data_IF_291737430181
#
_entry.id   IF_291737430181
#
_cell.length_a   1.000
_cell.length_b   1.000
_cell.length_c   1.000
_cell.angle_alpha   90.00
_cell.angle_beta   90.00
_cell.angle_gamma   90.00
#
_symmetry.space_group_name_H-M   'P 1'
#
loop_
_entity.id
_entity.type
_entity.pdbx_description
1 polymer ?
#
# COMPACT_ATOMS: atom_id res chain seq x y z
N UNK A 1 3.29 -0.04 -11.97
CA UNK A 1 3.02 -0.53 -10.68
C UNK A 1 4.14 -1.01 -10.26
N UNK A 2 4.73 -2.46 -10.95
CA UNK A 2 5.91 -3.05 -10.52
C UNK A 2 6.81 -2.50 -9.70
N UNK A 3 7.91 -1.20 -10.56
CA UNK A 3 8.70 -0.04 -9.68
C UNK A 3 8.07 -0.06 -8.06
N UNK A 4 6.92 0.13 -7.44
CA UNK A 4 6.38 0.83 -6.49
C UNK A 4 6.31 -0.26 -5.57
N UNK A 5 5.30 -1.45 -6.32
CA UNK A 5 5.22 -2.57 -5.56
C UNK A 5 6.68 -3.51 -4.87
N UNK A 6 7.78 -3.44 -6.29
CA UNK A 6 9.16 -3.59 -5.56
C UNK A 6 9.43 -2.69 -4.46
N UNK A 7 9.38 -1.39 -4.29
CA UNK A 7 9.95 -0.85 -3.15
C UNK A 7 9.56 -0.64 -2.10
N UNK A 8 8.21 -1.15 -1.46
CA UNK A 8 6.86 -1.20 -1.11
C UNK A 8 7.29 -2.72 -0.65
N UNK A 9 7.75 -3.91 -0.98
CA UNK A 9 8.51 -5.22 -0.62
C UNK A 9 10.00 -5.08 -0.35
N UNK A 10 10.83 -4.09 -0.71
CA UNK A 10 11.71 -4.14 -0.02
C UNK A 10 11.61 -2.93 1.44
N UNK A 11 10.75 -1.87 1.96
CA UNK A 11 10.70 -1.40 2.77
C UNK A 11 10.41 -2.45 3.30
N UNK A 12 9.37 -3.00 3.55
CA UNK A 12 8.95 -4.50 4.37
C UNK A 12 9.71 -5.24 4.69
N UNK A 13 11.20 -5.51 4.13
CA UNK A 13 12.25 -6.15 4.32
C UNK A 13 13.32 -6.18 5.67
N UNK A 14 12.84 -4.68 5.88
CA UNK A 14 13.78 -3.89 7.01
C UNK A 14 13.53 -4.49 8.25
N UNK A 15 14.34 -4.05 9.07
CA UNK A 15 14.08 -4.84 10.57
C UNK A 15 13.32 -3.94 11.37
N UNK A 16 13.00 -2.68 11.04
CA UNK A 16 12.05 -1.63 11.94
C UNK A 16 11.35 -1.66 11.26
N UNK A 17 9.64 -1.61 10.92
CA UNK A 17 8.56 -0.43 10.29
C UNK A 17 8.67 0.58 10.29
N UNK A 18 7.96 0.92 9.12
CA UNK A 18 8.45 2.67 8.78
C UNK A 18 7.70 3.48 9.78
N UNK A 19 8.24 4.69 10.25
CA UNK A 19 7.64 5.72 11.27
C UNK A 19 5.70 5.91 10.46
N UNK A 20 5.36 6.18 12.04
CA UNK A 20 4.18 6.62 11.81
C UNK A 20 2.93 5.41 11.34
N UNK A 21 3.28 4.10 10.93
CA UNK A 21 2.45 2.94 10.41
C UNK A 21 1.47 2.86 10.93
N UNK A 22 1.45 2.73 12.22
CA UNK A 22 0.12 3.13 12.52
C UNK A 22 -0.95 4.13 12.81
N UNK A 23 -0.68 5.41 12.49
CA UNK A 23 -1.29 5.79 12.23
C UNK A 23 -2.40 5.60 10.46
N UNK A 24 -1.14 5.26 9.73
CA UNK A 24 -1.56 4.96 8.35
C UNK A 24 -2.54 3.53 8.56
N UNK A 25 -1.91 2.68 8.90
CA UNK A 25 -2.95 1.42 8.88
C UNK A 25 -4.53 1.75 9.71
N UNK A 26 -4.46 2.76 10.61
CA UNK A 26 -6.10 3.13 11.02
C UNK A 26 -6.53 4.18 10.27
N UNK A 27 -6.18 5.08 9.40
CA UNK A 27 -6.50 5.47 8.71
C UNK A 27 -6.95 5.47 7.98
N UNK A 28 -6.18 3.85 6.96
CA UNK A 28 -6.89 3.66 5.85
C UNK A 28 -7.90 3.04 6.31
N UNK A 29 -8.08 1.91 7.11
CA UNK A 29 -9.60 1.10 8.07
C UNK A 29 -10.33 1.74 8.36
N UNK A 30 -10.54 3.24 8.80
CA UNK A 30 -11.54 4.32 8.93
C UNK A 30 -12.10 5.19 7.67
N UNK A 31 -10.76 5.59 7.10
CA UNK A 31 -11.51 6.30 6.06
C UNK A 31 -11.84 5.70 4.56
N UNK A 32 -10.55 4.48 3.92
CA UNK A 32 -10.88 4.02 3.40
C UNK A 32 -11.39 2.17 3.24
N UNK A 33 -11.90 1.98 4.55
CA UNK A 33 -12.35 0.50 4.70
C UNK A 33 -12.55 -0.54 3.55
N UNK A 34 -13.26 -0.32 2.06
CA UNK A 34 -13.47 -1.12 1.29
C UNK A 34 -11.92 -0.78 0.99
N UNK A 35 -10.87 -0.06 0.89
CA UNK A 35 -9.60 -0.44 -0.13
C UNK A 35 -8.96 -1.16 1.04
N UNK A 36 -8.93 -0.87 2.04
CA UNK A 36 -7.96 -1.64 2.75
C UNK A 36 -8.63 -3.06 3.17
N UNK A 37 -10.34 -3.41 3.34
CA UNK A 37 -10.45 -4.62 3.21
C UNK A 37 -10.25 -5.24 2.00
N UNK A 38 -10.43 -4.69 0.64
CA UNK A 38 -10.17 -4.95 -0.68
C UNK A 38 -8.85 -5.69 -1.17
N UNK A 39 -7.95 -6.36 -0.18
CA UNK A 39 -6.32 -6.51 -0.50
C UNK A 39 -6.40 -7.65 -0.94
N UNK A 40 -5.57 -7.88 -1.98
CA UNK A 40 -4.72 -9.21 -2.77
C UNK A 40 -4.32 -9.86 -1.42
N UNK A 41 -5.07 -11.50 -0.97
CA UNK A 41 -3.77 -12.20 -0.63
C UNK A 41 -2.31 -12.79 -0.45
N UNK A 42 -2.41 -13.09 -1.87
CA UNK A 42 -1.15 -13.56 -1.97
C UNK A 42 -0.19 -12.88 -2.62
N UNK A 43 -0.44 -11.37 -3.01
CA UNK A 43 0.03 -10.45 -3.12
C UNK A 43 0.68 -9.91 -1.89
N UNK A 44 -0.34 -9.56 -1.17
CA UNK A 44 0.60 -9.21 0.35
C UNK A 44 1.34 -10.12 0.83
N UNK A 45 1.14 -11.54 0.74
CA UNK A 45 1.88 -12.32 1.77
C UNK A 45 3.64 -12.59 0.34
N UNK A 46 3.61 -11.75 -0.65
CA UNK A 46 4.61 -11.74 -1.62
C UNK A 46 5.39 -10.31 -1.18
N UNK A 47 4.76 -9.18 -0.51
CA UNK A 47 5.13 -8.40 0.03
C UNK A 47 6.23 -8.67 1.23
N UNK A 48 5.50 -9.47 2.05
CA UNK A 48 6.20 -9.32 3.21
C UNK A 48 6.91 -10.81 3.38
N UNK A 49 7.33 -11.34 1.86
CA UNK A 49 8.57 -12.51 1.69
C UNK A 49 7.98 -13.93 2.36
N UNK A 50 6.60 -13.80 2.49
CA UNK A 50 6.10 -15.39 3.25
C UNK A 50 6.13 -16.29 2.33
N UNK A 51 6.47 -17.50 2.57
CA UNK A 51 7.04 -18.75 1.67
C UNK A 51 5.39 -19.27 1.94
N UNK A 52 5.05 -19.22 0.79
CA UNK A 52 3.43 -19.37 0.12
C UNK A 52 4.06 -20.73 -0.36
N UNK A 53 3.54 -21.79 -0.33
CA UNK A 53 2.85 -23.27 -0.74
C UNK A 53 1.46 -22.98 -1.67
N UNK A 54 1.72 -23.54 -3.07
CA UNK A 54 0.22 -23.02 -4.00
C UNK A 54 -0.66 -23.69 -3.87
N UNK A 55 -1.99 -23.03 -3.60
CA UNK A 55 -3.29 -23.94 -3.11
C UNK A 55 -4.21 -23.55 -4.09
N UNK A 56 -4.88 -24.39 -4.70
CA UNK A 56 -6.33 -23.73 -5.45
C UNK A 56 -7.50 -23.88 -4.81
N UNK A 57 -7.67 -24.13 -3.20
CA UNK A 57 -8.54 -23.73 -2.23
C UNK A 57 -9.58 -22.85 -2.31
N UNK A 58 -11.00 -22.78 -2.74
CA UNK A 58 -11.57 -21.74 -2.56
C UNK A 58 -11.53 -20.87 -1.15
N UNK A 59 -11.36 -19.43 -1.63
CA UNK A 59 -11.01 -18.51 -0.74
C UNK A 59 -9.88 -18.35 0.37
N UNK A 60 -8.39 -19.27 -1.29
CA UNK A 60 -7.66 -19.15 -0.41
C UNK A 60 -6.64 -17.94 0.00
N UNK A 61 -5.96 -18.03 0.86
CA UNK A 61 -5.71 -16.55 1.42
C UNK A 61 -4.11 -16.60 1.93
N UNK A 62 -3.15 -16.83 1.62
CA UNK A 62 -1.52 -17.12 1.91
C UNK A 62 -1.25 -16.36 3.42
N UNK A 63 -2.03 -15.08 3.14
CA UNK A 63 -1.13 -14.17 4.16
C UNK A 63 -2.25 -14.34 5.66
N UNK A 64 -3.24 -15.05 5.25
CA UNK A 64 -4.01 -15.27 6.15
C UNK A 64 -3.22 -17.30 6.89
N UNK A 65 -2.64 -17.82 6.08
CA UNK A 65 -1.74 -18.49 6.54
C UNK A 65 -0.69 -18.33 6.98
N UNK A 66 0.11 -17.64 6.51
CA UNK A 66 1.26 -16.63 6.84
C UNK A 66 1.00 -16.08 8.77
N UNK A 67 0.17 -15.81 8.60
CA UNK A 67 -0.55 -15.08 10.34
C UNK A 67 -0.36 -15.47 11.44
N UNK A 68 -1.41 -16.99 10.74
CA UNK A 68 -1.47 -18.44 11.80
C UNK A 68 -0.14 -18.75 12.02
N UNK A 69 1.03 -18.43 11.15
CA UNK A 69 2.04 -19.72 11.50
C UNK A 69 3.11 -19.09 12.23
N UNK A 70 2.78 -17.30 12.01
CA UNK A 70 3.97 -17.01 13.04
C UNK A 70 3.07 -15.54 13.73
N UNK A 71 3.40 -14.93 14.93
CA UNK A 71 3.21 -13.72 15.49
C UNK A 71 4.64 -13.04 15.84
N UNK A 72 5.55 -13.02 15.00
CA UNK A 72 6.69 -12.21 14.88
C UNK A 72 6.80 -11.28 14.09
N UNK A 73 6.57 -10.18 14.21
CA UNK A 73 6.48 -8.58 13.77
C UNK A 73 5.14 -8.80 12.53
N UNK A 74 3.79 -8.89 13.50
CA UNK A 74 2.40 -8.87 12.60
C UNK A 74 2.33 -7.26 11.84
N UNK A 75 2.86 -6.38 12.88
CA UNK A 75 2.88 -5.06 11.61
C UNK A 75 3.15 -4.98 10.74
N UNK A 76 4.27 -6.08 9.74
CA UNK A 76 4.26 -6.07 8.78
C UNK A 76 3.22 -6.72 7.93
N UNK A 77 2.71 -7.70 8.57
CA UNK A 77 1.28 -7.99 7.82
C UNK A 77 0.34 -7.04 7.81
N UNK A 78 0.14 -6.73 8.85
CA UNK A 78 -0.74 -5.37 8.02
C UNK A 78 -0.19 -4.46 7.42
N UNK A 79 0.64 -3.64 7.43
CA UNK A 79 0.88 -2.65 6.61
C UNK A 79 1.00 -3.25 5.05
N UNK A 80 1.19 -4.78 4.92
CA UNK A 80 0.94 -5.19 3.51
C UNK A 80 -0.08 -5.60 2.90
N UNK A 81 -1.30 -5.89 4.35
CA UNK A 81 -2.25 -5.87 3.86
C UNK A 81 -3.32 -4.38 3.34
N UNK A 82 -2.54 -3.23 3.83
CA UNK A 82 -3.32 -2.24 3.61
C UNK A 82 -2.71 -1.66 2.04
N UNK A 83 -1.56 -1.41 2.06
CA UNK A 83 -0.67 -1.33 0.92
C UNK A 83 -1.17 -2.00 -0.06
N UNK A 84 -1.63 -3.55 -0.12
CA UNK A 84 -1.82 -3.96 -1.35
C UNK A 84 -3.59 -3.58 -1.78
N UNK A 85 -3.95 -3.47 -0.90
CA UNK A 85 -5.37 -2.52 -0.87
C UNK A 85 -5.37 -1.58 -1.72
N UNK A 86 -4.25 -0.46 -1.54
CA UNK A 86 -4.44 0.46 -2.24
C UNK A 86 -3.54 -0.06 -3.72
N UNK A 87 -2.82 -0.52 -3.58
CA UNK A 87 -2.19 -1.02 -5.07
C UNK A 87 -2.90 -1.41 -5.57
N UNK A 88 -4.16 -1.87 -5.25
CA UNK A 88 -5.30 -2.02 -6.51
C UNK A 88 -6.15 -0.87 -7.03
N UNK A 89 -6.18 0.15 -6.06
CA UNK A 89 -6.73 1.44 -6.51
C UNK A 89 -6.43 2.05 -7.44
N UNK A 90 -5.13 1.96 -7.90
CA UNK A 90 -4.08 2.89 -8.48
C UNK A 90 -3.59 1.95 -9.84
N UNK A 91 -4.48 2.07 -10.79
CA UNK A 91 -4.40 1.60 -12.43
C UNK A 91 -3.65 2.67 -13.05
N UNK A 92 -2.89 2.31 -14.36
CA UNK A 92 -2.33 2.57 -15.29
C UNK A 92 -2.27 4.23 -15.50
N UNK A 93 -3.90 4.82 -15.29
CA UNK A 93 -4.17 5.97 -15.84
C UNK A 93 -4.92 6.43 -14.78
N UNK A 94 -4.96 6.00 -13.38
CA UNK A 94 -5.38 6.74 -12.66
C UNK A 94 -4.72 8.30 -12.41
N UNK A 95 -4.11 8.99 -12.91
CA UNK A 95 -3.39 10.07 -13.34
C UNK A 95 -4.89 10.78 -13.89
N UNK A 96 -5.46 10.41 -14.55
CA UNK A 96 -6.21 11.13 -15.16
C UNK A 96 -7.48 11.09 -14.69
N UNK A 97 -7.71 10.58 -13.34
CA UNK A 97 -8.86 10.71 -12.45
C UNK A 97 -8.36 10.61 -11.17
N UNK A 98 -7.16 11.34 -10.48
CA UNK A 98 -6.80 11.13 -9.11
C UNK A 98 -7.77 11.06 -8.27
N UNK A 99 -7.86 9.89 -7.54
CA UNK A 99 -8.83 10.27 -5.55
C UNK A 99 -7.79 10.36 -4.68
N UNK A 100 -8.84 10.77 -3.77
CA UNK A 100 -8.00 11.09 -2.15
C UNK A 100 -7.36 9.60 -1.51
N UNK A 101 -7.71 8.61 -2.27
CA UNK A 101 -7.55 7.41 -1.96
C UNK A 101 -6.09 6.93 -2.48
N UNK A 102 -6.09 7.95 -3.82
CA UNK A 102 -4.53 7.37 -4.77
C UNK A 102 -3.36 8.77 -3.64
N UNK A 103 -3.97 9.52 -3.12
CA UNK A 103 -3.12 10.56 -2.94
C UNK A 103 -2.54 10.02 -1.11
N UNK A 104 -3.41 9.72 -0.76
CA UNK A 104 -2.98 9.61 1.21
C UNK A 104 -1.94 8.71 0.84
N UNK A 105 -1.73 7.26 -0.05
CA UNK A 105 -1.26 5.92 0.08
C UNK A 105 0.24 6.97 -0.89
N UNK A 106 0.11 7.30 -1.88
CA UNK A 106 1.31 7.91 -2.30
C UNK A 106 2.16 9.03 -1.51
N UNK A 107 1.30 9.39 -0.98
CA UNK A 107 2.01 10.62 0.25
C UNK A 107 2.71 9.89 1.35
N UNK A 108 2.12 8.91 1.78
CA UNK A 108 2.48 7.89 2.96
C UNK A 108 3.90 7.21 2.22
N UNK A 109 3.58 7.24 0.94
CA UNK A 109 4.98 6.56 0.55
C UNK A 109 6.05 7.02 0.35
N UNK A 110 6.19 8.87 -0.24
CA UNK A 110 7.11 9.51 -0.12
C UNK A 110 7.18 9.83 1.16
N UNK A 111 6.40 10.14 2.03
CA UNK A 111 6.84 10.28 3.16
C UNK A 111 7.90 9.13 4.03
N UNK A 112 7.73 7.48 3.47
CA UNK A 112 8.81 6.71 3.77
C UNK A 112 10.23 6.63 2.96
N UNK A 113 9.83 7.74 2.24
CA UNK A 113 11.50 7.74 0.67
C UNK A 113 10.99 6.94 -0.21
N UNK A 114 10.02 6.89 -0.90
CA UNK A 114 9.45 6.69 -2.22
C UNK A 114 9.52 7.96 -2.91
N UNK A 115 10.46 8.05 -4.32
CA UNK A 115 10.36 8.44 -5.24
C UNK A 115 9.37 8.60 -6.17
N UNK A 116 8.10 9.02 -6.09
CA UNK A 116 6.97 9.39 -7.28
C UNK A 116 7.81 9.27 -8.69
N UNK A 117 7.51 8.37 -9.17
CA UNK A 117 7.37 8.91 -11.07
C UNK A 117 6.63 10.45 -10.77
N UNK A 118 7.09 10.67 -12.79
CA UNK A 118 6.47 11.84 -13.29
C UNK A 118 5.02 11.70 -13.35
N UNK A 119 4.40 10.32 -13.34
CA UNK A 119 2.81 10.18 -13.77
C UNK A 119 2.17 10.15 -12.09
N UNK A 120 2.86 9.87 -11.09
CA UNK A 120 2.60 9.41 -9.83
C UNK A 120 2.36 10.92 -9.15
N UNK A 121 3.67 12.16 -9.58
CA UNK A 121 3.61 13.22 -9.49
C UNK A 121 2.34 14.26 -9.85
N UNK A 122 1.76 14.23 -10.71
CA UNK A 122 0.54 14.58 -11.26
C UNK A 122 -0.72 13.96 -10.32
N UNK A 123 -0.66 12.72 -9.92
CA UNK A 123 -1.40 12.48 -8.54
C UNK A 123 -1.60 12.99 -7.49
N UNK A 124 -0.47 13.34 -7.23
CA UNK A 124 -0.07 13.97 -5.78
C UNK A 124 -0.63 15.71 -5.66
N UNK A 125 -0.22 16.28 -7.04
CA UNK A 125 -0.25 17.75 -7.62
C UNK A 125 -1.79 18.05 -8.15
N UNK A 126 -2.95 16.72 -7.99
CA UNK A 126 -3.94 17.20 -8.42
C UNK A 126 -4.45 17.40 -6.93
N UNK A 127 -4.39 17.25 -5.98
CA UNK A 127 -5.12 17.51 -4.79
C UNK A 127 -4.50 18.83 -3.79
N UNK A 128 -3.25 19.11 -4.39
CA UNK A 128 -2.82 20.55 -4.26
C UNK A 128 -3.78 21.80 -4.74
N UNK A 129 -4.34 23.13 -3.43
CA UNK A 129 -5.00 24.39 -3.61
C UNK A 129 -3.84 24.78 -4.94
N UNK A 130 -4.42 25.37 -5.79
CA UNK A 130 -3.80 26.41 -6.84
C UNK A 130 -3.28 26.88 -6.03
N UNK A 131 -2.00 27.13 -6.97
CA UNK A 131 -1.14 28.02 -6.24
C UNK A 131 -1.97 29.34 -6.67
N UNK A 132 -2.58 30.40 -6.13
CA UNK A 132 -3.09 31.47 -5.95
C UNK A 132 -2.05 32.32 -6.12
N UNK A 133 -1.69 32.68 -8.02
CA UNK A 133 -0.85 33.77 -8.65
C UNK A 133 -0.98 34.95 -7.34
N UNK A 134 -0.28 35.61 -6.73
CA UNK A 134 -0.17 36.78 -6.17
C UNK A 134 0.24 37.54 -6.80
N UNK A 135 -0.54 38.28 -7.64
CA UNK A 135 -0.64 39.50 -8.43
C UNK A 135 -0.43 40.85 -8.02
#
# INVERSE_FOLDING_TARGET
TTVRREWVKNLLSKKQAPKGWQYFTVHAITHHAETASGYDGKVAAEMVGAKVEESNAWAWNPLRDHVAKTTTRPEFSLIALVCTGYEKTIAKDSWRSPSQTHRDYLNQLVLWGYTASEVEQIILDSGKPAEVDAA
#
